data_IF_663636950842
#
_entry.id   IF_663636950842
#
_cell.length_a   1.000
_cell.length_b   1.000
_cell.length_c   1.000
_cell.angle_alpha   90.00
_cell.angle_beta   90.00
_cell.angle_gamma   90.00
#
_symmetry.space_group_name_H-M   'P 1'
#
loop_
_entity.id
_entity.type
_entity.pdbx_description
1 polymer ?
#
# COMPACT_ATOMS: atom_id res chain seq x y z
N UNK A 1 -0.70 1.48 -26.26
CA UNK A 1 -2.29 0.47 -25.77
C UNK A 1 -0.28 -0.35 -24.87
N UNK A 2 -1.03 -0.33 -23.40
CA UNK A 2 -0.30 -0.82 -22.32
C UNK A 2 -1.12 -1.99 -21.88
N UNK A 3 -0.43 -3.36 -21.85
CA UNK A 3 -1.59 -4.95 -21.82
C UNK A 3 -0.76 -5.55 -20.71
N UNK A 4 -0.94 -5.79 -19.41
CA UNK A 4 -0.20 -6.38 -18.19
C UNK A 4 -1.10 -7.77 -17.86
N UNK A 5 -0.46 -8.55 -17.59
CA UNK A 5 -0.59 -9.87 -16.78
C UNK A 5 -0.61 -10.43 -15.73
N UNK A 6 -1.66 -9.80 -14.42
CA UNK A 6 -1.07 -9.86 -13.31
C UNK A 6 -0.79 -11.61 -13.01
N UNK A 7 -0.87 -12.30 -13.17
CA UNK A 7 -0.13 -14.01 -13.25
C UNK A 7 0.79 -13.63 -13.58
N UNK A 8 0.97 -13.37 -14.53
CA UNK A 8 2.82 -13.11 -15.29
C UNK A 8 3.74 -11.99 -14.29
N UNK A 9 3.08 -10.97 -14.32
CA UNK A 9 3.95 -10.21 -13.11
C UNK A 9 4.08 -10.45 -11.86
N UNK A 10 3.75 -11.50 -11.58
CA UNK A 10 4.16 -11.59 -10.18
C UNK A 10 5.60 -12.08 -9.36
N UNK A 11 6.16 -11.44 -8.39
CA UNK A 11 7.30 -11.20 -7.84
C UNK A 11 6.97 -11.67 -6.55
N UNK A 12 7.93 -12.46 -5.64
CA UNK A 12 7.88 -12.82 -4.31
C UNK A 12 9.04 -12.42 -3.26
N UNK A 13 8.69 -12.26 -1.77
CA UNK A 13 10.34 -12.36 -1.02
C UNK A 13 9.65 -12.72 -0.06
N UNK A 14 10.51 -13.32 0.63
CA UNK A 14 10.02 -13.75 2.12
C UNK A 14 10.36 -12.74 2.65
N UNK A 15 10.88 -11.87 2.97
CA UNK A 15 11.14 -10.68 4.12
C UNK A 15 10.27 -9.73 3.44
N UNK A 16 9.72 -9.54 2.53
CA UNK A 16 9.35 -8.30 2.53
C UNK A 16 7.97 -8.47 1.14
N UNK A 17 7.44 -7.77 1.19
CA UNK A 17 6.39 -7.64 -0.07
C UNK A 17 6.75 -7.28 -1.56
N UNK A 18 6.32 -7.18 -2.32
CA UNK A 18 7.29 -7.10 -3.68
C UNK A 18 6.41 -5.91 -3.83
N UNK A 19 6.67 -4.80 -4.47
CA UNK A 19 5.82 -3.80 -5.06
C UNK A 19 6.68 -3.69 -6.45
N UNK A 20 6.06 -4.30 -8.02
CA UNK A 20 6.36 -3.85 -8.80
C UNK A 20 6.02 -2.48 -10.08
N UNK A 21 6.33 -2.09 -10.13
CA UNK A 21 5.45 -0.85 -11.24
C UNK A 21 5.95 -1.10 -12.43
N UNK A 22 4.47 -1.78 -13.33
CA UNK A 22 3.94 -2.06 -14.23
C UNK A 22 3.96 -0.89 -15.57
N UNK A 23 3.94 0.31 -14.76
CA UNK A 23 4.25 1.31 -15.90
C UNK A 23 3.68 2.99 -15.27
N UNK A 24 3.65 3.51 -16.12
CA UNK A 24 3.11 5.59 -15.27
C UNK A 24 1.97 5.75 -16.47
N UNK A 25 1.50 6.09 -15.66
CA UNK A 25 0.21 7.30 -16.18
C UNK A 25 0.06 8.46 -15.94
N UNK A 26 1.27 9.52 -16.49
CA UNK A 26 0.62 10.94 -16.26
C UNK A 26 1.86 11.26 -14.99
N UNK A 27 1.64 11.41 -14.09
CA UNK A 27 2.07 11.86 -12.53
C UNK A 27 1.98 10.60 -11.62
N UNK A 28 1.26 9.77 -12.29
CA UNK A 28 0.92 8.07 -11.37
C UNK A 28 1.22 6.88 -11.73
N UNK A 29 1.35 6.10 -10.87
CA UNK A 29 2.13 4.79 -11.26
C UNK A 29 0.81 3.81 -11.42
N UNK A 30 1.06 2.81 -11.90
CA UNK A 30 0.47 1.09 -11.90
C UNK A 30 1.13 0.04 -11.22
N UNK A 31 0.97 -0.72 -10.55
CA UNK A 31 1.53 -1.33 -9.61
C UNK A 31 1.22 -2.85 -9.67
N UNK A 32 1.81 -3.95 -9.58
CA UNK A 32 1.35 -5.25 -8.62
C UNK A 32 1.96 -5.03 -7.47
N UNK A 33 1.34 -5.33 -6.41
CA UNK A 33 2.24 -5.57 -5.12
C UNK A 33 1.80 -7.12 -4.86
N UNK A 34 3.16 -8.10 -4.17
CA UNK A 34 2.70 -9.37 -3.99
C UNK A 34 3.35 -9.86 -2.84
N UNK A 35 2.08 -10.54 -1.88
CA UNK A 35 2.53 -10.53 -0.39
C UNK A 35 2.19 -11.94 -0.04
N UNK A 36 3.78 -12.25 0.66
CA UNK A 36 3.42 -13.60 1.40
C UNK A 36 2.38 -13.34 2.36
N UNK A 37 2.14 -14.75 2.81
CA UNK A 37 1.40 -14.94 4.00
C UNK A 37 2.18 -13.50 5.13
N UNK A 38 0.96 -12.92 5.75
CA UNK A 38 1.44 -12.14 7.36
C UNK A 38 2.24 -10.96 6.94
N UNK A 39 2.48 -11.33 5.92
CA UNK A 39 3.35 -9.60 5.73
C UNK A 39 2.71 -8.16 5.58
N UNK A 40 2.99 -7.20 6.49
CA UNK A 40 2.09 -5.65 6.45
C UNK A 40 3.14 -4.80 6.20
N UNK A 41 2.50 -3.85 5.41
CA UNK A 41 3.02 -2.91 5.33
C UNK A 41 3.29 -1.82 6.19
N UNK A 42 4.28 -0.49 6.00
CA UNK A 42 4.28 0.48 6.44
C UNK A 42 2.57 1.18 6.91
N UNK A 43 2.45 1.63 7.90
CA UNK A 43 1.83 2.69 8.54
C UNK A 43 1.77 3.84 7.95
N UNK A 44 0.94 4.28 6.98
CA UNK A 44 1.59 5.48 6.12
C UNK A 44 0.57 6.51 5.41
N UNK A 45 1.26 7.50 5.29
CA UNK A 45 0.14 7.95 3.92
C UNK A 45 0.44 8.43 2.38
N UNK A 46 0.20 9.00 1.83
CA UNK A 46 0.52 9.44 0.61
C UNK A 46 0.11 11.34 0.76
N UNK A 47 0.73 12.08 0.97
CA UNK A 47 -0.01 13.43 1.21
C UNK A 47 -0.64 14.26 -0.15
N UNK A 48 0.11 13.65 -1.26
CA UNK A 48 -0.85 14.44 -2.77
C UNK A 48 -0.80 13.37 -3.80
N UNK A 49 -1.00 12.37 -3.21
CA UNK A 49 -1.91 11.42 -4.05
C UNK A 49 -2.81 10.58 -3.28
N UNK A 50 -3.78 10.09 -4.22
CA UNK A 50 -4.74 9.39 -4.30
C UNK A 50 -4.20 7.58 -4.40
N UNK A 51 -4.51 6.44 -3.33
CA UNK A 51 -3.67 5.34 -3.90
C UNK A 51 -5.13 4.65 -3.79
N UNK A 52 -5.35 3.97 -4.86
CA UNK A 52 -6.50 2.78 -5.15
C UNK A 52 -5.76 1.15 -5.34
N UNK A 53 -6.39 0.71 -4.28
CA UNK A 53 -6.26 -0.94 -4.51
C UNK A 53 -7.44 -1.66 -4.49
N UNK A 54 -6.58 -2.43 -5.84
CA UNK A 54 -8.14 -4.17 -6.56
C UNK A 54 -7.51 -5.32 -5.87
N UNK A 55 -8.27 -6.38 -5.24
CA UNK A 55 -7.54 -7.47 -4.66
C UNK A 55 -7.93 -8.25 -5.99
N UNK A 56 -6.85 -9.11 -6.28
CA UNK A 56 -7.25 -9.59 -7.45
C UNK A 56 -7.19 -11.27 -7.01
N UNK A 57 -6.34 -11.75 -5.91
CA UNK A 57 -5.89 -13.16 -5.11
C UNK A 57 -5.78 -13.04 -4.03
N UNK A 58 -6.37 -14.03 -3.26
CA UNK A 58 -5.69 -13.88 -1.83
C UNK A 58 -6.73 -12.72 -0.98
N UNK A 59 -5.88 -12.24 -0.06
CA UNK A 59 -6.36 -10.99 0.97
C UNK A 59 -6.07 -10.59 2.42
N UNK A 60 -6.88 -9.89 2.87
CA UNK A 60 -5.90 -9.32 4.46
C UNK A 60 -6.86 -8.59 4.78
N UNK A 61 -6.16 -7.23 5.70
CA UNK A 61 -6.80 -6.11 6.24
C UNK A 61 -6.08 -5.14 6.05
N UNK A 62 -7.37 -3.98 5.60
CA UNK A 62 -6.63 -2.75 5.36
C UNK A 62 -7.31 -1.85 6.55
N UNK A 63 -6.19 -1.24 7.13
CA UNK A 63 -6.89 -0.38 8.47
C UNK A 63 -6.14 1.26 8.19
N UNK A 64 -7.54 2.00 8.88
CA UNK A 64 -7.38 3.33 8.54
C UNK A 64 -7.30 3.49 10.30
N UNK A 65 -6.83 5.02 10.78
CA UNK A 65 -7.31 5.53 11.93
C UNK A 65 -8.87 5.58 12.65
N UNK A 66 -9.44 4.67 11.72
CA UNK A 66 -11.05 4.84 11.84
C UNK A 66 -12.01 3.35 11.80
N UNK A 67 -11.09 2.82 10.76
CA UNK A 67 -11.90 1.49 10.76
C UNK A 67 -10.49 0.44 10.14
N UNK A 68 -11.10 -0.98 10.38
CA UNK A 68 -9.90 -2.10 9.55
C UNK A 68 -11.39 -2.45 9.11
N UNK A 69 -10.94 -2.84 7.42
CA UNK A 69 -11.63 -3.92 6.63
C UNK A 69 -11.31 -4.95 6.18
N UNK A 70 -11.92 -6.16 6.09
CA UNK A 70 -11.33 -7.15 5.11
C UNK A 70 -11.34 -6.74 3.63
N UNK A 71 -10.09 -7.51 3.01
CA UNK A 71 -9.86 -7.22 1.99
C UNK A 71 -9.81 -8.40 1.50
N UNK A 72 -10.51 -8.66 0.37
CA UNK A 72 -11.16 -9.90 0.07
C UNK A 72 -11.06 -9.88 -1.83
N UNK A 73 -11.12 -11.18 -2.92
CA UNK A 73 -10.89 -10.79 -3.78
C UNK A 73 -12.21 -10.46 -4.77
N UNK A 74 -11.89 -9.34 -5.30
CA UNK A 74 -13.17 -7.88 -6.13
C UNK A 74 -13.08 -6.67 -5.41
N UNK A 75 -12.55 -6.90 -3.76
CA UNK A 75 -12.41 -5.81 -3.33
C UNK A 75 -11.97 -4.79 -3.67
N UNK A 76 -12.39 -3.44 -3.76
CA UNK A 76 -11.75 -1.97 -4.38
C UNK A 76 -11.31 -1.04 -3.02
N UNK A 77 -10.45 -0.54 -2.57
CA UNK A 77 -10.14 0.52 -1.54
C UNK A 77 -9.57 1.65 -2.60
N UNK A 78 -9.92 2.43 -1.97
CA UNK A 78 -9.72 3.72 -2.68
C UNK A 78 -9.10 5.15 -1.33
N UNK A 79 -7.91 5.39 -1.17
CA UNK A 79 -7.58 5.87 0.41
C UNK A 79 -7.16 7.44 -0.41
N UNK A 80 -8.02 8.23 -0.06
CA UNK A 80 -7.51 9.69 -0.78
C UNK A 80 -5.89 10.20 0.32
N UNK A 81 -5.45 11.36 -0.81
CA UNK A 81 -4.24 12.16 -0.03
C UNK A 81 -4.82 11.99 1.23
N UNK A 82 -3.41 11.68 2.32
CA UNK A 82 -2.84 12.44 3.53
C UNK A 82 -3.57 10.95 4.35
N UNK A 83 -4.80 9.98 3.58
CA UNK A 83 -5.62 9.30 4.92
C UNK A 83 -4.17 8.13 5.07
N UNK A 84 -3.53 7.60 6.73
CA UNK A 84 -2.95 6.79 6.87
C UNK A 84 -3.80 5.66 7.26
N UNK A 85 -2.80 4.59 6.41
CA UNK A 85 -3.10 3.18 5.99
C UNK A 85 -2.00 2.28 6.21
N UNK A 86 -2.61 1.07 6.45
CA UNK A 86 -1.75 -0.33 6.52
C UNK A 86 -2.80 -1.26 6.11
N UNK A 87 -1.72 -2.00 5.06
CA UNK A 87 -2.53 -3.61 4.81
C UNK A 87 -1.59 -4.89 5.59
N UNK A 88 -2.46 -5.69 5.94
CA UNK A 88 -1.79 -6.61 6.82
C UNK A 88 -2.29 -7.75 6.18
N UNK A 89 -1.49 -8.71 5.90
CA UNK A 89 -1.92 -9.42 4.72
C UNK A 89 -2.14 -10.95 5.19
N UNK A 90 -3.10 -11.92 4.96
CA UNK A 90 -4.25 -12.81 5.60
C UNK A 90 -2.75 -14.52 5.51
N UNK A 91 -3.38 -15.24 5.74
CA UNK A 91 -2.84 -16.37 5.61
C UNK A 91 -2.06 -17.02 4.00
N UNK A 92 -2.97 -16.21 2.87
CA UNK A 92 -2.55 -16.60 1.20
C UNK A 92 -1.77 -15.92 0.90
N UNK A 93 -0.93 -16.48 -0.14
CA UNK A 93 -0.30 -15.14 -1.19
C UNK A 93 -1.16 -14.75 -1.58
N UNK A 94 -1.22 -12.68 -1.79
CA UNK A 94 -2.43 -12.10 -2.39
C UNK A 94 -1.50 -11.32 -3.51
N UNK A 95 -2.12 -11.03 -4.12
CA UNK A 95 -2.02 -9.96 -5.21
C UNK A 95 -2.88 -8.84 -5.28
N UNK A 96 -2.28 -7.45 -5.05
CA UNK A 96 -3.03 -6.36 -5.16
C UNK A 96 -2.71 -5.59 -6.15
N UNK A 97 -3.57 -5.09 -7.16
CA UNK A 97 -3.07 -4.39 -8.44
C UNK A 97 -3.22 -2.67 -7.55
N UNK A 98 -2.35 -1.91 -8.00
CA UNK A 98 -2.72 -0.68 -6.93
C UNK A 98 -2.56 0.66 -8.11
N UNK A 99 -2.87 1.75 -8.28
CA UNK A 99 -2.63 2.86 -8.78
C UNK A 99 -2.78 3.75 -7.90
N UNK A 100 -1.71 4.54 -8.07
CA UNK A 100 -1.46 5.91 -7.31
C UNK A 100 -1.78 7.06 -8.08
N UNK A 101 -2.19 8.32 -8.02
CA UNK A 101 -2.42 9.23 -8.99
C UNK A 101 -2.14 10.52 -8.28
N UNK A 102 -1.56 11.93 -8.74
CA UNK A 102 -1.45 12.86 -7.85
C UNK A 102 -0.41 13.70 -7.98
N UNK A 103 -0.12 14.60 -7.53
CA UNK A 103 1.15 15.80 -7.76
C UNK A 103 2.64 15.23 -7.39
N UNK A 104 2.58 14.05 -6.49
CA UNK A 104 3.98 13.72 -6.03
C UNK A 104 3.55 11.77 -5.68
N UNK A 105 4.54 10.96 -5.70
CA UNK A 105 4.32 9.71 -4.81
C UNK A 105 4.63 9.62 -3.63
N UNK A 106 5.49 10.36 -2.85
CA UNK A 106 6.01 10.58 -1.85
C UNK A 106 5.44 10.35 -0.77
N UNK A 107 5.81 9.16 -0.17
CA UNK A 107 4.95 8.44 1.29
C UNK A 107 5.78 9.29 2.80
N UNK A 108 5.03 9.18 3.66
CA UNK A 108 4.92 9.46 5.15
C UNK A 108 4.37 8.43 5.73
N UNK A 109 5.89 8.13 7.02
CA UNK A 109 5.43 6.70 7.70
C UNK A 109 5.60 7.14 9.05
N UNK A 110 4.06 6.69 9.37
CA UNK A 110 4.04 7.29 10.93
C UNK A 110 4.30 5.63 11.84
N UNK A 111 4.35 4.83 11.16
CA UNK A 111 4.51 3.37 11.98
C UNK A 111 4.75 2.07 11.33
N UNK A 112 5.45 0.97 11.48
CA UNK A 112 5.61 -0.41 10.83
C UNK A 112 5.71 -1.30 11.52
N UNK A 113 4.62 -1.93 12.30
CA UNK A 113 4.29 -3.20 12.74
C UNK A 113 5.34 -4.10 12.44
N UNK A 114 5.01 -4.35 11.02
CA UNK A 114 5.83 -5.71 10.28
C UNK A 114 7.28 -5.58 10.46
N UNK A 115 8.19 -4.35 11.19
CA UNK A 115 9.64 -4.22 10.74
C UNK A 115 9.82 -3.87 12.27
N UNK A 116 10.82 -4.69 13.40
CA UNK A 116 11.03 -5.04 14.59
C UNK A 116 12.04 -3.44 14.40
N UNK A 117 12.64 -3.22 13.68
CA UNK A 117 13.82 -2.00 14.02
C UNK A 117 13.12 -0.82 13.34
N UNK A 118 12.42 -0.51 12.37
CA UNK A 118 11.56 0.68 12.07
C UNK A 118 11.79 1.55 13.37
N UNK A 119 12.06 2.68 12.68
CA UNK A 119 12.24 3.75 13.48
C UNK A 119 11.43 5.07 12.47
N UNK A 120 10.59 5.53 13.07
CA UNK A 120 10.13 7.07 12.51
C UNK A 120 11.09 8.04 11.94
N UNK A 121 10.85 8.20 10.96
CA UNK A 121 12.47 9.53 10.45
C UNK A 121 12.12 10.95 11.01
N UNK A 122 12.83 11.83 11.20
CA UNK A 122 12.86 13.08 11.64
C UNK A 122 11.52 13.99 10.59
N UNK A 123 11.72 13.59 9.57
CA UNK A 123 10.88 14.57 8.75
C UNK A 123 9.13 14.08 9.00
N UNK A 124 9.31 12.44 8.84
CA UNK A 124 7.90 12.38 9.30
C UNK A 124 7.26 12.49 10.41
N UNK A 125 8.24 12.28 11.28
CA UNK A 125 7.34 12.80 13.06
C UNK A 125 7.25 14.27 12.72
N UNK A 126 7.83 15.45 12.12
CA UNK A 126 7.78 16.13 11.88
C UNK A 126 5.94 16.83 10.84
N UNK A 127 6.34 15.72 10.17
CA UNK A 127 4.37 16.00 9.73
C UNK A 127 3.25 15.41 10.29
N UNK A 128 3.58 14.54 10.74
CA UNK A 128 2.42 13.74 11.52
C UNK A 128 2.57 14.73 13.24
N UNK A 129 3.40 15.18 13.24
CA UNK A 129 2.77 16.44 14.19
C UNK A 129 1.82 17.35 13.81
N UNK A 130 2.22 17.86 12.73
CA UNK A 130 1.06 19.27 12.30
C UNK A 130 -0.42 18.21 11.55
N UNK A 131 -0.05 16.74 11.40
CA UNK A 131 -1.10 16.08 10.54
C UNK A 131 -1.65 14.74 10.88
N UNK A 132 -2.12 14.76 12.44
CA UNK A 132 -2.28 13.66 13.23
C UNK A 132 -3.14 12.87 12.31
N UNK A 133 -2.70 11.57 12.27
CA UNK A 133 -4.19 10.40 11.36
C UNK A 133 -5.16 10.55 12.56
N UNK A 134 -6.33 10.87 11.75
CA UNK A 134 -7.46 10.97 11.80
C UNK A 134 -8.49 9.96 11.23
#
# INVERSE_FOLDING_TARGET
MHVFNLDKEQAWDPKHHVEKILGKIEDGDVTVACWEPGQISPYHCHPHATEIYFCYTGGGKMRTPRETIDVVPGAFVVHPPGEVHEYANGPARTLLFRVRYGADMMARHFDWRGKADFKVRPEDAAYFRKNPPQ
#
